data_IF_486874569482
#
_entry.id   IF_486874569482
#
_cell.length_a   1.000
_cell.length_b   1.000
_cell.length_c   1.000
_cell.angle_alpha   90.00
_cell.angle_beta   90.00
_cell.angle_gamma   90.00
#
_symmetry.space_group_name_H-M   'P 1'
#
loop_
_entity.id
_entity.type
_entity.pdbx_description
1 polymer ?
#
# COMPACT_ATOMS: atom_id res chain seq x y z
N UNK A 1 -19.07 -6.33 -3.07
CA UNK A 1 -19.50 -4.41 -3.02
C UNK A 1 -20.69 -4.41 -2.46
N UNK A 2 -21.52 -5.34 -2.15
CA UNK A 2 -22.69 -5.09 -1.30
C UNK A 2 -22.70 -5.03 0.11
N UNK A 3 -21.39 -5.47 1.07
CA UNK A 3 -21.20 -5.34 1.95
C UNK A 3 -21.04 -3.68 2.24
N UNK A 4 -19.71 -3.67 1.73
CA UNK A 4 -19.10 -2.29 1.56
C UNK A 4 -20.05 -1.12 1.93
N UNK A 5 -21.13 -0.76 0.51
CA UNK A 5 -22.31 -0.21 0.74
C UNK A 5 -23.18 -0.11 1.42
N UNK A 6 -23.54 -1.20 2.30
CA UNK A 6 -24.28 -1.23 3.85
C UNK A 6 -22.86 -0.61 4.88
N UNK A 7 -21.74 -0.81 4.65
CA UNK A 7 -20.90 -0.34 6.02
C UNK A 7 -21.20 1.28 5.48
N UNK A 8 -20.77 1.66 4.70
CA UNK A 8 -21.11 3.15 4.35
C UNK A 8 -22.20 4.14 5.02
N UNK A 9 -23.35 3.19 4.59
CA UNK A 9 -24.40 3.22 4.94
C UNK A 9 -25.26 3.86 6.36
N UNK A 10 -24.65 2.88 7.11
CA UNK A 10 -25.01 2.50 8.35
C UNK A 10 -23.86 3.16 9.08
N UNK A 11 -22.83 3.73 8.87
CA UNK A 11 -21.93 4.64 9.51
C UNK A 11 -21.73 6.00 9.38
N UNK A 12 -22.27 6.70 8.36
CA UNK A 12 -21.89 7.93 7.38
C UNK A 12 -23.94 8.10 7.35
N UNK A 13 -24.64 7.76 6.88
CA UNK A 13 -25.97 7.99 6.32
C UNK A 13 -25.70 8.29 5.15
N UNK A 14 -26.84 8.71 4.32
CA UNK A 14 -27.03 8.82 2.97
C UNK A 14 -26.60 10.54 2.81
N UNK A 15 -25.44 10.33 2.98
CA UNK A 15 -24.83 12.06 2.46
C UNK A 15 -24.44 11.61 0.97
N UNK A 16 -24.78 12.72 0.31
CA UNK A 16 -24.65 13.03 -1.41
C UNK A 16 -22.86 12.68 -1.49
N UNK A 17 -22.14 12.72 -0.59
CA UNK A 17 -20.47 13.14 -0.68
C UNK A 17 -19.63 12.70 0.57
N UNK A 18 -19.13 12.11 0.19
CA UNK A 18 -18.09 11.72 1.48
C UNK A 18 -16.80 12.24 1.47
N UNK A 19 -16.54 13.05 2.78
CA UNK A 19 -15.33 13.60 2.99
C UNK A 19 -14.15 13.13 3.55
N UNK A 20 -13.02 14.07 3.43
CA UNK A 20 -11.72 12.41 3.62
C UNK A 20 -12.09 12.52 5.20
N UNK A 21 -12.51 13.60 5.91
CA UNK A 21 -12.40 13.33 7.79
C UNK A 21 -13.64 12.27 8.06
N UNK A 22 -14.07 11.80 7.25
CA UNK A 22 -15.16 10.42 7.56
C UNK A 22 -14.62 9.16 6.93
N UNK A 23 -12.89 9.17 6.81
CA UNK A 23 -12.13 7.91 6.80
C UNK A 23 -11.88 7.38 7.77
N UNK A 24 -11.61 8.28 8.83
CA UNK A 24 -11.76 7.43 10.04
C UNK A 24 -12.26 6.60 10.40
N UNK A 25 -13.87 7.07 10.04
CA UNK A 25 -15.58 6.51 10.88
C UNK A 25 -14.84 4.69 9.65
N UNK A 26 -14.75 4.66 8.74
CA UNK A 26 -14.46 3.69 7.95
C UNK A 26 -13.62 2.51 7.89
N UNK A 27 -13.44 1.82 8.91
CA UNK A 27 -12.31 0.92 8.90
C UNK A 27 -12.68 -0.15 8.19
N UNK A 28 -13.75 -1.04 7.53
CA UNK A 28 -13.82 -1.55 6.86
C UNK A 28 -13.63 -1.54 5.34
N UNK A 29 -13.71 -0.15 5.23
CA UNK A 29 -13.18 0.15 3.43
C UNK A 29 -11.43 0.65 3.88
N UNK A 30 -10.91 0.60 4.78
CA UNK A 30 -9.63 0.44 4.90
C UNK A 30 -9.01 -0.45 4.77
N UNK A 31 -9.56 -1.32 5.25
CA UNK A 31 -9.03 -2.67 5.60
C UNK A 31 -9.06 -3.16 3.74
N UNK A 32 -10.29 -2.93 3.39
CA UNK A 32 -10.87 -3.85 1.66
C UNK A 32 -9.25 -2.92 0.95
N UNK A 33 -9.36 -1.69 1.17
CA UNK A 33 -8.63 -1.23 0.43
C UNK A 33 -6.92 -1.62 0.93
N UNK A 34 -6.50 -1.86 1.52
CA UNK A 34 -5.10 -2.68 2.02
C UNK A 34 -5.17 -4.04 1.37
N UNK A 35 -5.87 -4.49 1.50
CA UNK A 35 -6.09 -6.07 0.71
C UNK A 35 -6.29 -6.08 -0.83
N UNK A 36 -6.88 -4.81 -1.13
CA UNK A 36 -7.24 -4.89 -2.30
C UNK A 36 -5.04 -4.34 -3.19
N UNK A 37 -4.66 -3.43 -2.44
CA UNK A 37 -3.29 -3.21 -2.94
C UNK A 37 -2.51 -4.60 -2.63
N UNK A 38 -2.55 -5.14 -1.54
CA UNK A 38 -2.01 -6.52 -1.24
C UNK A 38 -2.00 -7.34 -2.85
N UNK A 39 -3.14 -7.29 -3.83
CA UNK A 39 -3.53 -8.17 -4.45
C UNK A 39 -3.05 -7.76 -5.41
N UNK A 40 -2.81 -6.51 -5.85
CA UNK A 40 -3.03 -5.29 -6.93
C UNK A 40 -1.99 -4.48 -6.80
N UNK A 41 -0.80 -4.46 -6.49
CA UNK A 41 0.12 -3.76 -6.24
C UNK A 41 0.88 -3.12 -7.95
N UNK A 42 0.36 -1.77 -8.02
CA UNK A 42 0.65 -0.86 -9.24
C UNK A 42 2.04 -0.48 -9.26
N UNK A 43 2.73 -1.22 -8.60
CA UNK A 43 4.54 -0.92 -8.20
C UNK A 43 5.00 -2.31 -7.56
N UNK A 44 5.23 -3.61 -8.58
CA UNK A 44 5.61 -4.73 -7.50
C UNK A 44 7.04 -4.42 -7.54
N UNK A 45 8.52 -3.37 -8.06
CA UNK A 45 9.34 -3.75 -7.56
C UNK A 45 9.56 -1.72 -7.29
N UNK A 46 8.55 -1.62 -6.77
CA UNK A 46 8.90 0.09 -6.37
C UNK A 46 9.42 1.38 -7.40
N UNK A 47 9.98 2.30 -6.99
CA UNK A 47 10.81 3.06 -7.73
C UNK A 47 12.51 2.08 -7.91
N UNK A 48 13.28 2.21 -8.96
CA UNK A 48 14.65 1.98 -8.75
C UNK A 48 15.58 2.54 -7.84
N UNK A 49 16.11 2.14 -6.47
CA UNK A 49 16.99 2.33 -6.30
C UNK A 49 18.58 2.65 -6.33
N UNK A 50 19.38 3.38 -5.67
CA UNK A 50 20.72 3.12 -6.66
C UNK A 50 21.95 3.00 -5.18
N UNK A 51 22.73 2.67 -5.04
CA UNK A 51 23.65 2.56 -3.97
C UNK A 51 24.36 3.99 -4.11
N UNK A 52 24.85 4.55 -3.21
CA UNK A 52 25.51 5.67 -2.76
C UNK A 52 26.99 5.33 -2.64
N UNK A 53 27.77 4.46 -1.75
CA UNK A 53 28.05 4.09 -1.32
C UNK A 53 27.94 2.96 -0.79
N UNK A 54 29.29 1.68 -1.22
CA UNK A 54 29.55 0.40 -0.84
C UNK A 54 29.18 0.21 1.24
N UNK A 55 28.21 -0.58 0.55
CA UNK A 55 27.86 -1.04 1.54
C UNK A 55 27.49 -2.69 1.92
N UNK A 56 27.56 -3.47 3.20
CA UNK A 56 26.89 -4.47 3.58
C UNK A 56 25.58 -4.56 3.83
N UNK A 57 25.06 -5.18 3.58
CA UNK A 57 23.77 -5.95 4.10
C UNK A 57 22.89 -7.41 4.08
N UNK A 58 23.08 -7.63 5.04
CA UNK A 58 22.96 -9.13 5.54
C UNK A 58 24.21 -10.06 4.98
N UNK A 59 25.08 -9.84 5.32
CA UNK A 59 26.69 -10.27 5.12
C UNK A 59 26.92 -10.20 3.49
N UNK A 60 26.01 -9.72 2.79
CA UNK A 60 26.45 -9.16 0.92
C UNK A 60 27.21 -7.83 0.88
N UNK A 61 28.12 -7.84 -0.14
CA UNK A 61 28.57 -6.72 0.27
C UNK A 61 28.12 -5.86 -1.38
N UNK A 62 27.41 -4.89 -1.31
CA UNK A 62 26.60 -4.32 -2.30
C UNK A 62 27.15 -2.62 -2.49
N UNK A 63 28.30 -3.19 -3.79
CA UNK A 63 29.31 -1.79 -4.34
C UNK A 63 28.22 -0.80 -5.00
N UNK A 64 29.02 0.56 -4.17
CA UNK A 64 28.22 1.95 -5.37
C UNK A 64 27.99 1.66 -6.68
N UNK A 65 26.68 2.40 -7.09
CA UNK A 65 26.32 2.28 -8.15
C UNK A 65 25.58 1.17 -8.71
N UNK A 66 25.36 -0.28 -7.65
CA UNK A 66 24.54 -0.99 -7.57
C UNK A 66 23.10 -0.85 -8.08
N UNK A 67 21.99 -0.98 -8.90
CA UNK A 67 20.81 -0.76 -8.79
C UNK A 67 20.01 -1.95 -7.83
N UNK A 68 19.42 -1.22 -7.41
CA UNK A 68 17.85 -2.03 -6.17
C UNK A 68 17.02 -2.01 -6.14
N UNK A 69 15.96 -2.90 -6.54
CA UNK A 69 14.85 -3.81 -7.05
C UNK A 69 14.36 -3.62 -5.53
N UNK A 70 13.05 -3.77 -4.71
CA UNK A 70 12.43 -3.68 -3.72
C UNK A 70 11.20 -4.87 -4.37
N UNK A 71 11.24 -6.17 -4.39
CA UNK A 71 9.93 -6.82 -4.33
C UNK A 71 8.90 -6.40 -3.44
N UNK A 72 8.18 -6.09 -3.77
CA UNK A 72 7.14 -5.79 -2.63
C UNK A 72 5.85 -6.91 -2.85
N UNK A 73 5.76 -7.39 -4.40
CA UNK A 73 5.06 -7.85 -4.48
C UNK A 73 4.73 -9.42 -4.15
N UNK A 74 6.46 -10.13 -3.70
CA UNK A 74 6.75 -11.05 -2.35
C UNK A 74 6.74 -10.85 -1.56
N UNK A 75 6.84 -9.98 -0.48
CA UNK A 75 6.46 -9.25 0.64
C UNK A 75 4.80 -9.41 0.65
N UNK A 76 3.65 -9.22 0.11
CA UNK A 76 2.59 -9.01 0.44
C UNK A 76 1.97 -10.80 0.27
#
# INVERSE_FOLDING_TARGET
MKRAREVIITVIGFKKEIEESDISKLPFLQVMLKEALLLHLPAPFLLPHKVKVSTEINGYMVTKNTQVLVNVWAIG
#
